data_IF_269439870200
#
_entry.id   IF_269439870200
#
_cell.length_a   1.000
_cell.length_b   1.000
_cell.length_c   1.000
_cell.angle_alpha   90.00
_cell.angle_beta   90.00
_cell.angle_gamma   90.00
#
_symmetry.space_group_name_H-M   'P 1'
#
loop_
_entity.id
_entity.type
_entity.pdbx_description
1 polymer ?
2 water ?
#
# COMPACT_ATOMS: atom_id res chain seq x y z
N UNK A 2 -11.51 -16.94 -4.48
CA UNK A 2 -10.80 -17.06 -3.16
C UNK A 2 -9.27 -17.22 -3.32
N UNK A 3 -8.77 -18.45 -3.41
CA UNK A 3 -7.31 -18.64 -3.58
C UNK A 3 -6.91 -18.48 -5.05
N UNK A 4 -5.61 -18.40 -5.34
CA UNK A 4 -5.12 -18.02 -6.68
C UNK A 4 -5.55 -18.97 -7.82
N UNK A 5 -5.32 -20.27 -7.61
CA UNK A 5 -5.66 -21.27 -8.62
C UNK A 5 -7.15 -21.24 -8.91
N UNK A 6 -7.96 -21.16 -7.85
CA UNK A 6 -9.40 -21.07 -7.98
C UNK A 6 -9.82 -19.81 -8.75
N UNK A 7 -9.17 -18.67 -8.46
CA UNK A 7 -9.55 -17.42 -9.16
C UNK A 7 -9.27 -17.54 -10.65
N UNK A 8 -8.14 -18.15 -11.00
CA UNK A 8 -7.82 -18.33 -12.43
C UNK A 8 -8.87 -19.14 -13.17
N UNK A 9 -9.27 -20.27 -12.56
CA UNK A 9 -10.27 -21.14 -13.14
C UNK A 9 -11.60 -20.40 -13.29
N UNK A 10 -11.95 -19.64 -12.26
CA UNK A 10 -13.21 -18.91 -12.26
C UNK A 10 -13.21 -17.76 -13.26
N UNK A 11 -12.07 -17.10 -13.44
CA UNK A 11 -11.99 -16.08 -14.50
C UNK A 11 -12.10 -16.71 -15.88
N UNK A 12 -11.43 -17.85 -16.09
CA UNK A 12 -11.57 -18.54 -17.39
C UNK A 12 -13.04 -18.89 -17.69
N UNK A 13 -13.76 -19.40 -16.69
CA UNK A 13 -15.17 -19.72 -16.91
C UNK A 13 -15.97 -18.47 -17.27
N UNK A 14 -15.75 -17.37 -16.55
CA UNK A 14 -16.40 -16.09 -16.86
C UNK A 14 -16.11 -15.62 -18.27
N UNK A 15 -14.83 -15.63 -18.65
CA UNK A 15 -14.44 -15.18 -20.01
C UNK A 15 -15.13 -16.04 -21.08
N UNK A 16 -15.28 -17.33 -20.80
CA UNK A 16 -15.86 -18.24 -21.79
C UNK A 16 -17.37 -18.19 -21.80
N UNK A 17 -17.97 -17.99 -20.63
CA UNK A 17 -19.41 -18.27 -20.48
C UNK A 17 -20.32 -17.05 -20.31
N UNK A 18 -19.76 -15.90 -19.93
CA UNK A 18 -20.56 -14.72 -19.76
C UNK A 18 -21.21 -14.33 -21.07
N UNK A 19 -22.51 -14.04 -21.00
CA UNK A 19 -23.22 -13.53 -22.17
C UNK A 19 -23.99 -12.27 -21.83
N UNK A 20 -24.07 -11.36 -22.81
CA UNK A 20 -24.83 -10.12 -22.68
C UNK A 20 -26.34 -10.36 -22.86
N UNK A 21 -27.11 -9.26 -22.89
CA UNK A 21 -28.58 -9.36 -22.99
C UNK A 21 -29.06 -10.01 -24.29
N UNK A 22 -28.17 -10.03 -25.28
CA UNK A 22 -28.45 -10.68 -26.56
C UNK A 22 -27.88 -12.10 -26.66
N UNK A 23 -27.37 -12.66 -25.55
CA UNK A 23 -26.78 -14.00 -25.60
C UNK A 23 -25.40 -14.09 -26.26
N UNK A 24 -24.77 -12.94 -26.52
CA UNK A 24 -23.45 -12.87 -27.14
C UNK A 24 -22.34 -12.96 -26.08
N UNK A 25 -21.38 -13.90 -26.29
CA UNK A 25 -20.24 -14.03 -25.36
C UNK A 25 -19.22 -12.91 -25.60
N UNK A 26 -19.50 -11.77 -24.97
CA UNK A 26 -18.74 -10.52 -25.11
C UNK A 26 -17.23 -10.73 -24.97
N UNK A 27 -16.82 -11.57 -24.01
CA UNK A 27 -15.39 -11.70 -23.70
C UNK A 27 -14.66 -12.63 -24.64
N UNK A 28 -15.38 -13.55 -25.28
CA UNK A 28 -14.79 -14.28 -26.41
C UNK A 28 -14.36 -13.29 -27.52
N UNK A 29 -15.22 -12.31 -27.83
CA UNK A 29 -14.86 -11.33 -28.83
C UNK A 29 -13.67 -10.48 -28.43
N UNK A 30 -13.61 -10.17 -27.14
CA UNK A 30 -12.50 -9.33 -26.64
C UNK A 30 -11.18 -10.10 -26.67
N UNK A 31 -11.26 -11.41 -26.51
CA UNK A 31 -10.09 -12.29 -26.64
C UNK A 31 -9.67 -12.38 -28.10
N UNK A 32 -10.62 -12.49 -29.04
CA UNK A 32 -10.21 -12.57 -30.45
C UNK A 32 -9.67 -11.27 -30.98
N UNK A 33 -10.02 -10.16 -30.34
CA UNK A 33 -9.44 -8.85 -30.65
C UNK A 33 -7.94 -8.85 -30.41
N UNK A 34 -7.43 -9.85 -29.66
CA UNK A 34 -6.01 -9.89 -29.34
C UNK A 34 -5.19 -10.60 -30.39
N UNK A 35 -5.87 -11.23 -31.36
CA UNK A 35 -5.21 -12.08 -32.36
C UNK A 35 -4.98 -11.35 -33.69
N UNK A 36 -5.67 -10.22 -33.89
CA UNK A 36 -5.50 -9.40 -35.11
C UNK A 36 -4.13 -8.69 -35.15
N UNK A 39 -3.31 -5.50 -32.95
CA UNK A 39 -4.16 -6.13 -31.93
C UNK A 39 -4.18 -5.35 -30.62
N UNK A 40 -5.28 -5.49 -29.85
CA UNK A 40 -5.32 -4.94 -28.48
C UNK A 40 -4.36 -5.74 -27.59
N UNK A 41 -3.80 -5.08 -26.57
CA UNK A 41 -2.99 -5.76 -25.55
C UNK A 41 -3.60 -5.69 -24.16
N UNK A 42 -4.90 -5.39 -24.13
CA UNK A 42 -5.70 -5.41 -22.90
C UNK A 42 -7.06 -6.03 -23.18
N UNK A 43 -7.64 -6.56 -22.12
CA UNK A 43 -9.05 -6.91 -22.08
C UNK A 43 -9.71 -6.06 -21.02
N UNK A 44 -10.62 -5.18 -21.44
CA UNK A 44 -11.40 -4.38 -20.53
C UNK A 44 -12.62 -5.16 -20.07
N UNK A 45 -12.75 -5.32 -18.76
CA UNK A 45 -13.83 -6.13 -18.15
C UNK A 45 -14.75 -5.21 -17.39
N UNK A 46 -16.03 -5.21 -17.75
CA UNK A 46 -17.05 -4.46 -17.01
C UNK A 46 -17.28 -5.19 -15.69
N UNK A 47 -16.93 -4.54 -14.57
CA UNK A 47 -17.09 -5.19 -13.29
C UNK A 47 -18.52 -5.64 -13.00
N UNK A 48 -19.51 -4.89 -13.50
CA UNK A 48 -20.89 -5.33 -13.30
C UNK A 48 -21.21 -6.65 -14.06
N UNK A 49 -20.57 -6.89 -15.20
CA UNK A 49 -20.68 -8.19 -15.90
C UNK A 49 -20.12 -9.28 -14.99
N UNK A 50 -18.91 -9.05 -14.47
CA UNK A 50 -18.28 -9.99 -13.55
C UNK A 50 -19.15 -10.25 -12.32
N UNK A 51 -19.69 -9.19 -11.73
CA UNK A 51 -20.52 -9.32 -10.55
C UNK A 51 -21.80 -10.13 -10.82
N UNK A 52 -22.37 -9.98 -12.02
CA UNK A 52 -23.58 -10.73 -12.35
C UNK A 52 -23.30 -12.20 -12.50
N UNK A 53 -22.04 -12.53 -12.79
CA UNK A 53 -21.62 -13.91 -13.11
C UNK A 53 -21.05 -14.65 -11.89
N UNK A 54 -20.22 -13.93 -11.15
CA UNK A 54 -19.45 -14.49 -10.06
C UNK A 54 -19.21 -13.35 -9.05
N UNK A 55 -20.16 -13.16 -8.15
CA UNK A 55 -20.11 -12.01 -7.25
C UNK A 55 -18.97 -12.15 -6.25
N UNK A 56 -18.65 -13.38 -5.86
CA UNK A 56 -17.52 -13.59 -4.97
C UNK A 56 -16.22 -13.13 -5.63
N UNK A 57 -16.03 -13.49 -6.90
CA UNK A 57 -14.82 -13.13 -7.62
C UNK A 57 -14.77 -11.64 -7.79
N UNK A 58 -15.91 -11.03 -8.11
CA UNK A 58 -15.96 -9.59 -8.31
C UNK A 58 -15.61 -8.84 -7.03
N UNK A 59 -16.07 -9.34 -5.88
CA UNK A 59 -15.72 -8.73 -4.59
C UNK A 59 -14.23 -8.86 -4.32
N UNK A 60 -13.65 -10.01 -4.65
CA UNK A 60 -12.22 -10.24 -4.49
C UNK A 60 -11.39 -9.29 -5.35
N UNK A 61 -11.85 -8.96 -6.56
CA UNK A 61 -11.11 -7.97 -7.38
C UNK A 61 -10.99 -6.64 -6.66
N UNK A 62 -12.06 -6.20 -5.98
CA UNK A 62 -12.01 -4.92 -5.28
C UNK A 62 -11.15 -4.99 -4.02
N UNK A 63 -11.31 -6.06 -3.25
CA UNK A 63 -10.61 -6.15 -1.98
C UNK A 63 -9.20 -6.67 -2.06
N UNK A 64 -8.85 -7.37 -3.13
CA UNK A 64 -7.53 -8.01 -3.27
C UNK A 64 -7.09 -7.80 -4.72
N UNK A 65 -6.95 -6.54 -5.15
CA UNK A 65 -6.75 -6.21 -6.57
C UNK A 65 -5.48 -6.80 -7.18
N UNK A 66 -4.38 -6.86 -6.44
CA UNK A 66 -3.14 -7.31 -7.06
C UNK A 66 -3.36 -8.74 -7.52
N UNK A 67 -3.91 -9.56 -6.60
CA UNK A 67 -4.18 -10.97 -6.88
C UNK A 67 -5.30 -11.13 -7.89
N UNK A 68 -6.36 -10.34 -7.75
CA UNK A 68 -7.50 -10.47 -8.65
C UNK A 68 -7.13 -10.13 -10.09
N UNK A 69 -6.44 -9.00 -10.28
CA UNK A 69 -6.01 -8.59 -11.62
C UNK A 69 -5.05 -9.63 -12.22
N UNK A 70 -4.07 -10.08 -11.43
CA UNK A 70 -3.11 -11.10 -11.90
C UNK A 70 -3.81 -12.39 -12.33
N UNK A 71 -4.79 -12.83 -11.55
CA UNK A 71 -5.52 -14.05 -11.85
C UNK A 71 -6.29 -13.90 -13.16
N UNK A 72 -6.90 -12.73 -13.32
CA UNK A 72 -7.62 -12.46 -14.57
C UNK A 72 -6.69 -12.54 -15.76
N UNK A 73 -5.50 -11.95 -15.63
CA UNK A 73 -4.51 -12.01 -16.70
C UNK A 73 -4.06 -13.43 -17.02
N UNK A 74 -3.80 -14.22 -15.98
CA UNK A 74 -3.43 -15.61 -16.20
C UNK A 74 -4.60 -16.37 -16.85
N UNK A 75 -5.85 -16.01 -16.54
CA UNK A 75 -6.99 -16.67 -17.16
C UNK A 75 -7.06 -16.32 -18.65
N UNK A 76 -6.77 -15.06 -19.00
CA UNK A 76 -6.73 -14.69 -20.42
C UNK A 76 -5.71 -15.58 -21.16
N UNK A 77 -4.53 -15.78 -20.56
CA UNK A 77 -3.50 -16.66 -21.17
C UNK A 77 -3.97 -18.11 -21.32
N UNK A 78 -4.67 -18.62 -20.32
CA UNK A 78 -5.24 -19.96 -20.40
C UNK A 78 -6.23 -20.11 -21.57
N UNK A 79 -7.15 -19.16 -21.69
CA UNK A 79 -8.13 -19.18 -22.78
C UNK A 79 -7.44 -19.07 -24.13
N UNK A 80 -6.44 -18.20 -24.27
CA UNK A 80 -5.68 -18.07 -25.52
C UNK A 80 -5.03 -19.38 -25.93
N UNK A 81 -4.39 -20.04 -24.97
CA UNK A 81 -3.73 -21.32 -25.21
C UNK A 81 -4.72 -22.40 -25.57
N UNK A 82 -5.76 -22.59 -24.74
CA UNK A 82 -6.65 -23.74 -24.87
C UNK A 82 -7.66 -23.53 -25.99
N UNK A 83 -8.20 -22.32 -26.09
CA UNK A 83 -9.28 -22.09 -27.07
C UNK A 83 -8.80 -21.60 -28.43
N UNK A 84 -7.63 -20.99 -28.50
CA UNK A 84 -7.13 -20.39 -29.75
C UNK A 84 -5.77 -20.90 -30.18
N UNK A 85 -5.18 -21.78 -29.38
CA UNK A 85 -3.85 -22.35 -29.63
C UNK A 85 -2.80 -21.26 -29.88
N UNK A 86 -2.87 -20.18 -29.10
CA UNK A 86 -1.87 -19.12 -29.17
C UNK A 86 -1.22 -19.00 -27.81
N UNK A 87 0.10 -18.99 -27.82
CA UNK A 87 0.89 -18.87 -26.61
C UNK A 87 1.86 -17.71 -26.71
N UNK A 88 1.88 -17.02 -27.86
CA UNK A 88 2.87 -15.96 -28.10
C UNK A 88 2.31 -14.55 -28.26
N UNK A 89 1.14 -14.29 -27.70
CA UNK A 89 0.58 -12.94 -27.73
C UNK A 89 1.36 -11.99 -26.79
N UNK A 90 1.99 -12.54 -25.74
CA UNK A 90 2.69 -11.79 -24.74
C UNK A 90 1.71 -11.32 -23.67
N UNK A 91 2.21 -10.50 -22.75
CA UNK A 91 1.40 -10.01 -21.62
C UNK A 91 0.19 -9.24 -22.07
N UNK A 92 -0.97 -9.66 -21.56
CA UNK A 92 -2.24 -8.97 -21.79
C UNK A 92 -2.74 -8.44 -20.43
N UNK A 93 -3.05 -7.14 -20.35
CA UNK A 93 -3.54 -6.55 -19.11
C UNK A 93 -5.05 -6.69 -18.95
N UNK A 94 -5.50 -7.05 -17.75
CA UNK A 94 -6.92 -7.04 -17.41
C UNK A 94 -7.29 -5.72 -16.74
N UNK A 95 -8.24 -5.02 -17.36
CA UNK A 95 -8.55 -3.65 -16.98
C UNK A 95 -10.02 -3.58 -16.63
N UNK A 96 -10.29 -3.36 -15.34
CA UNK A 96 -11.62 -3.34 -14.81
C UNK A 96 -12.22 -1.94 -14.77
N UNK A 97 -13.48 -1.84 -15.21
CA UNK A 97 -14.22 -0.59 -15.16
C UNK A 97 -15.62 -0.78 -14.61
N UNK A 98 -16.31 0.33 -14.31
CA UNK A 98 -17.69 0.26 -13.83
C UNK A 98 -17.80 -0.45 -12.49
N UNK A 99 -16.94 -0.03 -11.56
CA UNK A 99 -17.00 -0.45 -10.15
C UNK A 99 -18.26 0.09 -9.44
N UNK A 100 -18.64 -0.51 -8.30
CA UNK A 100 -19.92 -0.10 -7.72
C UNK A 100 -19.89 1.27 -7.02
N UNK A 101 -18.73 1.71 -6.55
CA UNK A 101 -18.64 3.00 -5.87
C UNK A 101 -17.66 3.93 -6.62
N UNK A 102 -18.09 5.18 -6.78
CA UNK A 102 -17.27 6.21 -7.41
C UNK A 102 -16.87 7.26 -6.38
N UNK A 103 -15.57 7.54 -6.33
CA UNK A 103 -15.04 8.56 -5.43
C UNK A 103 -14.71 9.84 -6.17
N UNK A 104 -14.98 10.97 -5.53
CA UNK A 104 -14.30 12.21 -5.94
C UNK A 104 -12.90 12.20 -5.34
N UNK A 105 -11.98 12.98 -5.92
CA UNK A 105 -10.59 13.00 -5.48
C UNK A 105 -10.51 13.36 -3.99
N UNK A 106 -11.33 14.34 -3.62
CA UNK A 106 -11.42 14.81 -2.23
C UNK A 106 -11.88 13.73 -1.25
N UNK A 107 -12.55 12.68 -1.76
CA UNK A 107 -13.06 11.59 -0.90
C UNK A 107 -12.01 10.52 -0.61
N UNK A 108 -10.93 10.48 -1.41
CA UNK A 108 -9.91 9.43 -1.23
C UNK A 108 -9.30 9.48 0.18
N UNK A 109 -9.42 8.37 0.91
CA UNK A 109 -8.90 8.28 2.28
C UNK A 109 -8.17 7.00 2.63
N UNK A 110 -7.93 6.82 3.94
CA UNK A 110 -7.18 5.67 4.44
C UNK A 110 -7.90 4.36 4.14
N UNK A 111 -9.23 4.43 4.12
CA UNK A 111 -10.08 3.27 3.88
C UNK A 111 -9.95 2.72 2.46
N UNK A 112 -9.24 3.45 1.62
CA UNK A 112 -9.13 3.09 0.19
C UNK A 112 -7.82 2.43 -0.17
N UNK A 113 -6.91 2.34 0.78
CA UNK A 113 -5.66 1.64 0.59
C UNK A 113 -5.95 0.14 0.39
N UNK A 114 -5.17 -0.49 -0.49
CA UNK A 114 -5.22 -1.91 -0.75
C UNK A 114 -6.50 -2.35 -1.45
N UNK A 115 -7.18 -1.40 -2.09
CA UNK A 115 -8.40 -1.74 -2.86
C UNK A 115 -8.27 -1.31 -4.28
N UNK A 116 -9.09 -1.90 -5.17
CA UNK A 116 -9.27 -1.29 -6.47
C UNK A 116 -10.36 -0.23 -6.35
N UNK A 117 -10.03 1.01 -6.65
CA UNK A 117 -10.93 2.16 -6.46
C UNK A 117 -11.25 2.80 -7.78
N UNK A 118 -12.37 3.51 -7.81
CA UNK A 118 -12.80 4.20 -9.02
C UNK A 118 -12.99 5.66 -8.68
N UNK A 119 -12.33 6.53 -9.45
CA UNK A 119 -12.24 7.96 -9.15
C UNK A 119 -12.68 8.78 -10.39
N UNK A 120 -13.52 9.79 -10.17
CA UNK A 120 -13.89 10.74 -11.22
C UNK A 120 -13.11 12.01 -11.04
N UNK A 121 -12.74 12.61 -12.17
CA UNK A 121 -12.07 13.89 -12.12
C UNK A 121 -12.02 14.57 -13.47
N UNK A 122 -11.23 15.65 -13.51
CA UNK A 122 -10.90 16.36 -14.73
C UNK A 122 -9.38 16.37 -14.84
N UNK A 123 -8.89 16.10 -16.05
CA UNK A 123 -7.46 16.01 -16.27
C UNK A 123 -6.90 17.41 -16.41
N UNK A 124 -5.92 17.78 -15.57
CA UNK A 124 -5.35 19.12 -15.71
C UNK A 124 -3.94 19.10 -16.30
N UNK A 125 -3.29 17.94 -16.30
CA UNK A 125 -1.98 17.75 -16.92
C UNK A 125 -1.89 16.35 -17.50
N UNK A 126 -1.14 16.20 -18.58
CA UNK A 126 -0.77 14.87 -19.10
C UNK A 126 0.69 14.93 -19.45
N UNK A 127 1.42 13.92 -19.02
CA UNK A 127 2.86 13.89 -19.28
C UNK A 127 3.28 12.49 -19.69
N UNK A 128 4.54 12.42 -20.08
CA UNK A 128 5.17 11.18 -20.45
C UNK A 128 6.59 11.18 -19.90
N UNK A 129 6.86 10.09 -19.19
CA UNK A 129 8.21 9.65 -18.87
C UNK A 129 8.21 8.13 -19.18
N UNK A 130 8.67 7.83 -20.40
CA UNK A 130 8.73 6.48 -20.98
C UNK A 130 9.18 5.41 -19.97
N UNK A 131 8.44 4.30 -19.86
CA UNK A 131 7.32 3.82 -20.66
C UNK A 131 5.93 4.24 -20.13
N UNK A 132 5.90 5.18 -19.19
CA UNK A 132 4.66 5.55 -18.52
C UNK A 132 4.06 6.85 -19.05
N UNK A 133 2.73 6.89 -19.03
CA UNK A 133 1.87 8.08 -19.21
C UNK A 133 1.43 8.50 -17.83
N UNK A 134 1.25 9.81 -17.63
CA UNK A 134 0.84 10.32 -16.33
C UNK A 134 -0.28 11.28 -16.60
N UNK A 135 -1.17 11.41 -15.61
CA UNK A 135 -2.36 12.25 -15.71
C UNK A 135 -2.45 12.96 -14.34
N UNK A 136 -2.67 14.27 -14.28
CA UNK A 136 -3.12 14.88 -13.01
C UNK A 136 -4.65 14.96 -13.03
N UNK A 137 -5.28 14.29 -12.06
CA UNK A 137 -6.74 14.13 -12.00
C UNK A 137 -7.26 15.00 -10.84
N UNK A 138 -8.06 16.02 -11.15
CA UNK A 138 -8.53 16.96 -10.14
C UNK A 138 -10.05 16.84 -9.98
N UNK A 139 -10.57 17.21 -8.80
CA UNK A 139 -12.03 17.32 -8.65
C UNK A 139 -12.62 18.16 -9.77
N UNK A 140 -13.72 17.69 -10.36
CA UNK A 140 -14.37 18.44 -11.43
C UNK A 140 -15.00 19.72 -10.87
N UNK A 141 -14.95 20.82 -11.65
CA UNK A 141 -15.41 22.07 -11.05
C UNK A 141 -16.88 22.07 -10.61
N UNK A 142 -17.71 21.27 -11.27
CA UNK A 142 -19.16 21.19 -10.99
C UNK A 142 -19.48 20.41 -9.72
N UNK A 143 -18.45 19.88 -9.06
CA UNK A 143 -18.62 19.15 -7.80
C UNK A 143 -18.26 20.00 -6.58
N UNK A 144 -17.76 21.21 -6.83
CA UNK A 144 -17.33 22.11 -5.78
C UNK A 144 -18.45 23.06 -5.35
N UNK A 150 -10.28 22.72 -5.16
CA UNK A 150 -10.15 21.36 -5.68
C UNK A 150 -8.90 20.59 -5.24
N UNK A 151 -9.05 19.30 -5.02
CA UNK A 151 -7.94 18.42 -4.71
C UNK A 151 -7.58 17.65 -5.97
N UNK A 152 -6.34 17.20 -6.05
CA UNK A 152 -5.89 16.39 -7.17
C UNK A 152 -5.07 15.17 -6.72
N UNK A 153 -4.97 14.22 -7.64
CA UNK A 153 -4.12 13.07 -7.47
C UNK A 153 -3.47 12.77 -8.82
N UNK A 154 -2.19 12.43 -8.81
CA UNK A 154 -1.56 12.01 -10.05
C UNK A 154 -1.74 10.54 -10.31
N UNK A 155 -2.02 10.19 -11.56
CA UNK A 155 -2.18 8.80 -11.99
C UNK A 155 -1.03 8.44 -12.93
N UNK A 156 -0.63 7.16 -12.92
CA UNK A 156 0.44 6.62 -13.73
C UNK A 156 -0.16 5.52 -14.57
N UNK A 157 -0.02 5.62 -15.89
CA UNK A 157 -0.52 4.53 -16.75
C UNK A 157 0.59 3.94 -17.61
N UNK A 158 0.53 2.62 -17.75
CA UNK A 158 1.40 1.80 -18.58
C UNK A 158 0.49 1.05 -19.56
N UNK A 164 -5.60 8.62 -24.91
CA UNK A 164 -6.83 8.22 -24.24
C UNK A 164 -7.52 9.45 -23.63
N UNK A 165 -6.72 10.37 -23.13
CA UNK A 165 -7.21 11.58 -22.45
C UNK A 165 -6.17 12.70 -22.50
N UNK A 166 -6.67 13.93 -22.64
CA UNK A 166 -5.82 15.10 -22.79
C UNK A 166 -6.24 16.11 -21.72
N UNK A 167 -5.38 17.12 -21.45
CA UNK A 167 -5.81 18.13 -20.49
C UNK A 167 -7.16 18.71 -20.89
N UNK A 168 -8.07 18.82 -19.91
CA UNK A 168 -9.44 19.31 -20.11
C UNK A 168 -10.50 18.22 -20.13
N UNK A 169 -10.06 16.98 -20.32
CA UNK A 169 -11.03 15.89 -20.42
C UNK A 169 -11.50 15.46 -19.06
N UNK A 170 -12.79 15.23 -18.97
CA UNK A 170 -13.36 14.59 -17.79
C UNK A 170 -13.19 13.10 -17.95
N UNK A 171 -12.83 12.47 -16.83
CA UNK A 171 -12.44 11.04 -16.89
C UNK A 171 -13.03 10.28 -15.71
N UNK A 172 -13.11 8.97 -15.88
CA UNK A 172 -13.38 8.07 -14.77
C UNK A 172 -12.26 7.04 -14.83
N UNK A 173 -11.60 6.83 -13.70
CA UNK A 173 -10.44 5.93 -13.69
C UNK A 173 -10.55 4.89 -12.61
N UNK A 174 -9.95 3.74 -12.82
CA UNK A 174 -9.83 2.79 -11.71
C UNK A 174 -8.36 2.54 -11.47
N UNK A 175 -8.01 2.12 -10.26
CA UNK A 175 -6.60 1.88 -9.99
C UNK A 175 -6.35 1.57 -8.55
N UNK A 176 -5.07 1.45 -8.22
CA UNK A 176 -4.65 1.10 -6.89
C UNK A 176 -3.74 2.22 -6.41
N UNK A 177 -3.93 2.67 -5.17
CA UNK A 177 -3.05 3.68 -4.59
C UNK A 177 -1.63 3.16 -4.32
N UNK A 178 -0.66 3.91 -4.85
CA UNK A 178 0.77 3.70 -4.62
C UNK A 178 1.32 5.00 -4.04
N UNK A 179 2.63 5.06 -3.87
CA UNK A 179 3.26 6.33 -3.42
C UNK A 179 4.42 6.76 -4.28
N UNK A 180 4.78 8.03 -4.13
CA UNK A 180 6.01 8.57 -4.71
C UNK A 180 6.68 9.36 -3.59
N UNK A 181 8.01 9.29 -3.51
CA UNK A 181 8.75 10.10 -2.56
C UNK A 181 8.88 11.51 -3.13
N UNK A 182 8.24 12.47 -2.48
CA UNK A 182 8.17 13.82 -2.98
C UNK A 182 9.11 14.67 -2.15
N UNK A 183 10.16 15.17 -2.81
CA UNK A 183 11.08 16.14 -2.24
C UNK A 183 10.65 17.55 -2.64
N UNK A 187 9.57 19.61 3.13
CA UNK A 187 9.78 18.40 3.90
C UNK A 187 9.22 17.17 3.16
N UNK A 188 10.11 16.19 2.85
CA UNK A 188 9.71 14.98 2.10
C UNK A 188 8.62 14.11 2.72
N UNK A 189 7.75 13.60 1.86
CA UNK A 189 6.63 12.74 2.24
C UNK A 189 6.46 11.66 1.18
N UNK A 190 5.74 10.59 1.53
CA UNK A 190 5.30 9.64 0.52
C UNK A 190 3.89 10.04 0.05
N UNK A 191 3.83 10.77 -1.07
CA UNK A 191 2.58 11.25 -1.64
C UNK A 191 1.84 10.12 -2.33
N UNK A 192 0.55 9.99 -2.03
CA UNK A 192 -0.29 8.97 -2.71
C UNK A 192 -0.52 9.33 -4.17
N UNK A 193 -0.35 8.33 -5.01
CA UNK A 193 -0.63 8.44 -6.44
C UNK A 193 -1.47 7.22 -6.82
N UNK A 194 -2.00 7.23 -8.04
CA UNK A 194 -2.83 6.11 -8.48
C UNK A 194 -2.13 5.37 -9.61
N UNK A 195 -1.88 4.07 -9.44
CA UNK A 195 -1.47 3.23 -10.56
C UNK A 195 -2.75 2.85 -11.31
N UNK A 196 -2.88 3.32 -12.54
CA UNK A 196 -4.14 3.25 -13.27
C UNK A 196 -4.34 1.86 -13.87
N UNK A 197 -5.48 1.22 -13.54
CA UNK A 197 -5.87 -0.03 -14.14
C UNK A 197 -6.75 0.22 -15.39
N UNK A 198 -7.61 1.23 -15.35
CA UNK A 198 -8.46 1.59 -16.53
C UNK A 198 -8.76 3.07 -16.51
N UNK A 199 -8.84 3.68 -17.69
CA UNK A 199 -9.21 5.09 -17.79
C UNK A 199 -10.10 5.24 -18.99
N UNK A 200 -11.10 6.09 -18.85
CA UNK A 200 -11.84 6.51 -20.04
C UNK A 200 -12.36 7.94 -19.89
N UNK B 2 -10.45 0.02 16.40
CA UNK B 2 -11.16 0.23 15.10
C UNK B 2 -11.05 1.68 14.62
N UNK B 3 -12.07 2.50 14.91
CA UNK B 3 -12.14 3.88 14.42
C UNK B 3 -11.05 4.73 15.07
N UNK B 4 -10.53 5.72 14.36
CA UNK B 4 -9.38 6.45 14.86
C UNK B 4 -9.66 7.25 16.16
N UNK B 5 -10.84 7.83 16.32
CA UNK B 5 -11.20 8.48 17.60
C UNK B 5 -11.09 7.47 18.74
N UNK B 6 -11.58 6.25 18.51
CA UNK B 6 -11.56 5.23 19.54
C UNK B 6 -10.14 4.73 19.77
N UNK B 7 -9.34 4.65 18.69
CA UNK B 7 -7.94 4.22 18.83
C UNK B 7 -7.15 5.20 19.70
N UNK B 8 -7.38 6.51 19.53
CA UNK B 8 -6.70 7.54 20.34
C UNK B 8 -7.00 7.33 21.83
N UNK B 9 -8.28 7.19 22.17
CA UNK B 9 -8.69 6.90 23.52
C UNK B 9 -8.00 5.64 24.08
N UNK B 10 -7.96 4.58 23.27
CA UNK B 10 -7.39 3.30 23.72
C UNK B 10 -5.88 3.37 23.85
N UNK B 11 -5.21 4.15 22.98
CA UNK B 11 -3.80 4.40 23.18
C UNK B 11 -3.49 5.19 24.42
N UNK B 12 -4.32 6.21 24.70
CA UNK B 12 -4.13 6.96 25.91
C UNK B 12 -4.29 6.05 27.13
N UNK B 13 -5.32 5.19 27.11
CA UNK B 13 -5.48 4.25 28.24
C UNK B 13 -4.21 3.40 28.40
N UNK B 14 -3.68 2.88 27.29
CA UNK B 14 -2.50 2.03 27.32
C UNK B 14 -1.31 2.76 27.89
N UNK B 15 -1.07 3.98 27.39
CA UNK B 15 0.09 4.76 27.81
C UNK B 15 0.03 5.06 29.31
N UNK B 16 -1.18 5.33 29.82
CA UNK B 16 -1.35 5.65 31.22
C UNK B 16 -1.33 4.41 32.15
N UNK B 17 -1.86 3.28 31.66
CA UNK B 17 -2.20 2.17 32.55
C UNK B 17 -1.31 0.96 32.43
N UNK B 18 -0.58 0.83 31.32
CA UNK B 18 0.27 -0.31 31.13
C UNK B 18 1.33 -0.31 32.23
N UNK B 19 1.43 -1.45 32.91
CA UNK B 19 2.57 -1.73 33.79
C UNK B 19 3.15 -3.10 33.46
N UNK B 20 4.45 -3.24 33.68
CA UNK B 20 5.05 -4.55 33.56
C UNK B 20 4.85 -5.36 34.84
N UNK B 21 5.29 -6.61 34.81
CA UNK B 21 5.17 -7.53 35.95
C UNK B 21 5.81 -7.01 37.22
N UNK B 22 6.75 -6.10 37.05
CA UNK B 22 7.45 -5.46 38.14
C UNK B 22 6.68 -4.25 38.72
N UNK B 23 5.61 -3.83 38.06
CA UNK B 23 4.77 -2.71 38.53
C UNK B 23 5.05 -1.34 37.93
N UNK B 24 6.09 -1.24 37.09
CA UNK B 24 6.50 0.04 36.53
C UNK B 24 5.61 0.51 35.37
N UNK B 25 5.16 1.78 35.40
CA UNK B 25 4.34 2.32 34.32
C UNK B 25 5.31 2.79 33.25
N UNK B 26 5.72 1.82 32.44
CA UNK B 26 6.81 1.99 31.48
C UNK B 26 6.61 3.21 30.57
N UNK B 27 5.38 3.40 30.13
CA UNK B 27 5.11 4.43 29.12
C UNK B 27 4.93 5.82 29.70
N UNK B 28 4.49 5.88 30.95
CA UNK B 28 4.55 7.13 31.67
C UNK B 28 6.00 7.61 31.72
N UNK B 29 6.93 6.68 31.98
CA UNK B 29 8.36 6.99 31.96
C UNK B 29 8.88 7.48 30.62
N UNK B 30 8.45 6.81 29.55
CA UNK B 30 8.89 7.20 28.21
C UNK B 30 8.33 8.56 27.78
N UNK B 31 7.15 8.92 28.28
CA UNK B 31 6.54 10.23 28.04
C UNK B 31 7.25 11.34 28.87
N UNK B 32 7.49 11.08 30.15
CA UNK B 32 8.24 12.06 30.95
C UNK B 32 9.64 12.31 30.38
N UNK B 33 10.19 11.33 29.66
CA UNK B 33 11.48 11.46 28.95
C UNK B 33 11.46 12.56 27.90
N UNK B 34 10.25 12.95 27.47
CA UNK B 34 10.09 13.94 26.42
C UNK B 34 10.17 15.36 26.94
N UNK B 35 10.21 15.47 28.28
CA UNK B 35 10.20 16.76 28.97
C UNK B 35 11.61 17.21 29.34
N UNK B 36 12.62 16.45 28.90
CA UNK B 36 14.03 16.72 29.26
C UNK B 36 14.62 17.90 28.53
N UNK B 39 16.06 16.54 24.55
CA UNK B 39 14.87 15.72 24.39
C UNK B 39 14.87 14.84 23.14
N UNK B 40 14.32 13.64 23.26
CA UNK B 40 14.10 12.79 22.09
C UNK B 40 12.74 13.11 21.47
N UNK B 41 12.59 12.79 20.19
CA UNK B 41 11.40 13.12 19.42
C UNK B 41 10.50 11.92 19.12
N UNK B 42 10.70 10.81 19.85
CA UNK B 42 9.90 9.60 19.63
C UNK B 42 9.62 8.88 20.93
N UNK B 43 8.54 8.11 20.94
CA UNK B 43 8.27 7.11 21.96
C UNK B 43 8.31 5.74 21.27
N UNK B 44 9.20 4.85 21.75
CA UNK B 44 9.35 3.52 21.20
C UNK B 44 8.43 2.59 21.99
N UNK B 45 7.48 1.98 21.30
CA UNK B 45 6.50 1.12 21.94
C UNK B 45 6.73 -0.34 21.60
N UNK B 46 6.91 -1.14 22.64
CA UNK B 46 7.07 -2.57 22.49
C UNK B 46 5.70 -3.15 22.14
N UNK B 47 5.57 -3.64 20.90
CA UNK B 47 4.33 -4.23 20.46
C UNK B 47 3.77 -5.35 21.33
N UNK B 48 4.64 -6.16 21.95
CA UNK B 48 4.16 -7.16 22.87
C UNK B 48 3.52 -6.57 24.13
N UNK B 49 4.00 -5.40 24.56
CA UNK B 49 3.36 -4.70 25.71
C UNK B 49 1.95 -4.27 25.26
N UNK B 50 1.87 -3.62 24.10
CA UNK B 50 0.55 -3.28 23.56
C UNK B 50 -0.38 -4.46 23.39
N UNK B 51 0.14 -5.55 22.83
CA UNK B 51 -0.70 -6.73 22.63
C UNK B 51 -1.24 -7.32 23.93
N UNK B 52 -0.43 -7.26 24.98
CA UNK B 52 -0.84 -7.76 26.31
C UNK B 52 -1.96 -6.95 26.90
N UNK B 53 -2.07 -5.69 26.49
CA UNK B 53 -2.99 -4.73 27.09
C UNK B 53 -4.25 -4.57 26.21
N UNK B 54 -4.06 -4.49 24.90
CA UNK B 54 -5.15 -4.24 23.97
C UNK B 54 -4.83 -4.93 22.65
N UNK B 55 -5.11 -6.23 22.60
CA UNK B 55 -4.75 -7.03 21.42
C UNK B 55 -5.41 -6.55 20.15
N UNK B 56 -6.63 -6.05 20.28
CA UNK B 56 -7.35 -5.58 19.09
C UNK B 56 -6.60 -4.36 18.55
N UNK B 57 -6.19 -3.45 19.41
CA UNK B 57 -5.44 -2.28 18.98
C UNK B 57 -4.09 -2.69 18.39
N UNK B 58 -3.43 -3.67 19.02
CA UNK B 58 -2.13 -4.12 18.52
C UNK B 58 -2.24 -4.68 17.10
N UNK B 59 -3.30 -5.44 16.85
CA UNK B 59 -3.59 -5.98 15.51
C UNK B 59 -3.82 -4.82 14.52
N UNK B 60 -4.54 -3.77 14.94
CA UNK B 60 -4.86 -2.62 14.06
C UNK B 60 -3.58 -1.91 13.66
N UNK B 61 -2.62 -1.84 14.57
CA UNK B 61 -1.34 -1.21 14.23
C UNK B 61 -0.66 -1.92 13.05
N UNK B 62 -0.70 -3.24 13.03
CA UNK B 62 -0.08 -3.99 11.96
C UNK B 62 -0.90 -3.87 10.67
N UNK B 63 -2.22 -4.02 10.79
CA UNK B 63 -3.09 -4.06 9.60
C UNK B 63 -3.41 -2.70 9.02
N UNK B 64 -3.44 -1.68 9.86
CA UNK B 64 -3.82 -0.30 9.42
C UNK B 64 -2.83 0.69 10.04
N UNK B 65 -1.54 0.55 9.70
CA UNK B 65 -0.50 1.31 10.42
C UNK B 65 -0.58 2.83 10.25
N UNK B 66 -1.05 3.33 9.11
CA UNK B 66 -1.15 4.78 8.97
C UNK B 66 -2.04 5.34 10.03
N UNK B 67 -3.20 4.73 10.22
CA UNK B 67 -4.14 5.17 11.21
C UNK B 67 -3.73 4.80 12.65
N UNK B 68 -3.18 3.60 12.84
CA UNK B 68 -2.70 3.19 14.18
C UNK B 68 -1.56 4.06 14.70
N UNK B 69 -0.55 4.29 13.85
CA UNK B 69 0.58 5.13 14.24
C UNK B 69 0.15 6.57 14.56
N UNK B 70 -0.67 7.17 13.70
CA UNK B 70 -1.23 8.52 13.91
C UNK B 70 -2.00 8.62 15.23
N UNK B 71 -2.84 7.62 15.51
CA UNK B 71 -3.63 7.60 16.73
C UNK B 71 -2.74 7.52 17.97
N UNK B 72 -1.68 6.73 17.87
CA UNK B 72 -0.74 6.66 18.99
C UNK B 72 -0.06 8.00 19.23
N UNK B 73 0.27 8.69 18.15
CA UNK B 73 0.91 9.99 18.25
C UNK B 73 -0.02 11.04 18.86
N UNK B 74 -1.27 11.02 18.44
CA UNK B 74 -2.30 11.90 19.03
C UNK B 74 -2.52 11.59 20.50
N UNK B 75 -2.45 10.31 20.87
CA UNK B 75 -2.59 9.92 22.27
C UNK B 75 -1.40 10.47 23.10
N UNK B 76 -0.17 10.36 22.58
CA UNK B 76 0.99 10.93 23.25
C UNK B 76 0.77 12.41 23.58
N UNK B 77 0.22 13.17 22.61
CA UNK B 77 -0.05 14.59 22.82
C UNK B 77 -1.10 14.83 23.89
N UNK B 78 -2.09 13.95 23.96
CA UNK B 78 -3.16 14.07 24.96
C UNK B 78 -2.59 13.86 26.37
N UNK B 79 -1.74 12.85 26.49
CA UNK B 79 -1.12 12.56 27.79
C UNK B 79 -0.20 13.69 28.20
N UNK B 80 0.61 14.17 27.26
CA UNK B 80 1.49 15.31 27.53
C UNK B 80 0.72 16.51 28.07
N UNK B 81 -0.38 16.84 27.41
CA UNK B 81 -1.19 18.00 27.82
C UNK B 81 -1.90 17.76 29.13
N UNK B 82 -2.62 16.66 29.22
CA UNK B 82 -3.49 16.42 30.38
C UNK B 82 -2.78 15.96 31.63
N UNK B 83 -1.75 15.13 31.49
CA UNK B 83 -1.09 14.60 32.66
C UNK B 83 0.13 15.42 33.04
N UNK B 84 0.74 16.10 32.06
CA UNK B 84 2.00 16.82 32.29
C UNK B 84 2.02 18.30 31.97
N UNK B 85 0.86 18.85 31.64
CA UNK B 85 0.73 20.29 31.37
C UNK B 85 1.67 20.84 30.27
N UNK B 86 2.06 19.99 29.32
CA UNK B 86 2.93 20.43 28.26
C UNK B 86 2.27 20.29 26.92
N UNK B 87 2.27 21.39 26.17
CA UNK B 87 1.63 21.46 24.86
C UNK B 87 2.61 21.90 23.76
N UNK B 88 3.87 22.17 24.12
CA UNK B 88 4.82 22.68 23.13
C UNK B 88 6.02 21.78 22.87
N UNK B 89 5.84 20.48 23.08
CA UNK B 89 6.90 19.53 22.77
C UNK B 89 7.12 19.40 21.26
N UNK B 90 6.08 19.67 20.47
CA UNK B 90 6.13 19.47 19.04
C UNK B 90 5.78 18.02 18.69
N UNK B 91 5.88 17.69 17.40
CA UNK B 91 5.47 16.36 16.91
C UNK B 91 6.37 15.28 17.50
N UNK B 92 5.75 14.26 18.08
CA UNK B 92 6.46 13.09 18.62
C UNK B 92 6.02 11.85 17.84
N UNK B 93 6.99 11.06 17.39
CA UNK B 93 6.71 9.89 16.54
C UNK B 93 6.51 8.65 17.38
N UNK B 94 5.53 7.83 17.06
CA UNK B 94 5.31 6.58 17.76
C UNK B 94 5.99 5.48 16.96
N UNK B 95 6.96 4.80 17.58
CA UNK B 95 7.80 3.84 16.85
C UNK B 95 7.67 2.47 17.48
N UNK B 96 7.13 1.54 16.74
CA UNK B 96 6.81 0.22 17.27
C UNK B 96 7.90 -0.80 16.98
N UNK B 97 8.21 -1.60 17.98
CA UNK B 97 9.18 -2.67 17.80
C UNK B 97 8.68 -3.97 18.42
N UNK B 98 9.36 -5.07 18.13
CA UNK B 98 9.03 -6.39 18.71
C UNK B 98 7.66 -6.88 18.22
N UNK B 99 7.45 -6.81 16.91
CA UNK B 99 6.27 -7.37 16.26
C UNK B 99 6.24 -8.91 16.31
N UNK B 100 5.06 -9.50 16.06
CA UNK B 100 4.93 -10.93 16.31
C UNK B 100 5.63 -11.83 15.27
N UNK B 101 5.82 -11.34 14.04
CA UNK B 101 6.51 -12.11 13.02
C UNK B 101 7.69 -11.30 12.50
N UNK B 102 8.81 -12.00 12.29
CA UNK B 102 9.99 -11.44 11.62
C UNK B 102 10.17 -12.04 10.24
N UNK B 103 10.34 -11.16 9.27
CA UNK B 103 10.58 -11.57 7.90
C UNK B 103 12.04 -11.39 7.56
N UNK B 104 12.60 -12.35 6.84
CA UNK B 104 13.84 -12.09 6.11
C UNK B 104 13.48 -11.26 4.89
N UNK B 105 14.46 -10.52 4.37
CA UNK B 105 14.20 -9.68 3.21
C UNK B 105 13.55 -10.47 2.09
N UNK B 106 14.12 -11.64 1.84
CA UNK B 106 13.63 -12.52 0.77
C UNK B 106 12.20 -13.03 0.99
N UNK B 107 11.68 -12.91 2.23
CA UNK B 107 10.33 -13.38 2.62
C UNK B 107 9.25 -12.31 2.36
N UNK B 108 9.66 -11.10 2.03
CA UNK B 108 8.72 -10.00 1.86
C UNK B 108 7.94 -10.23 0.58
N UNK B 109 6.63 -10.15 0.68
CA UNK B 109 5.76 -10.40 -0.48
C UNK B 109 4.61 -9.42 -0.61
N UNK B 110 3.76 -9.67 -1.60
CA UNK B 110 2.63 -8.78 -1.87
C UNK B 110 1.64 -8.69 -0.70
N UNK B 111 1.55 -9.76 0.09
CA UNK B 111 0.57 -9.80 1.17
C UNK B 111 0.95 -8.83 2.26
N UNK B 112 2.15 -8.29 2.17
CA UNK B 112 2.66 -7.37 3.19
C UNK B 112 2.46 -5.91 2.86
N UNK B 113 1.98 -5.63 1.65
CA UNK B 113 1.88 -4.25 1.19
C UNK B 113 0.96 -3.41 2.10
N UNK B 114 1.47 -2.23 2.51
CA UNK B 114 0.74 -1.30 3.36
C UNK B 114 0.44 -1.82 4.74
N UNK B 115 1.16 -2.86 5.13
CA UNK B 115 1.14 -3.37 6.53
C UNK B 115 2.41 -2.98 7.25
N UNK B 116 2.34 -2.93 8.59
CA UNK B 116 3.56 -2.84 9.41
C UNK B 116 4.25 -4.17 9.53
N UNK B 117 5.46 -4.23 9.00
CA UNK B 117 6.25 -5.47 8.97
C UNK B 117 7.57 -5.28 9.70
N UNK B 118 8.18 -6.39 10.14
CA UNK B 118 9.42 -6.39 10.87
C UNK B 118 10.40 -7.25 10.09
N UNK B 119 11.54 -6.64 9.72
CA UNK B 119 12.45 -7.27 8.77
C UNK B 119 13.83 -7.34 9.41
N UNK B 120 14.43 -8.52 9.34
CA UNK B 120 15.83 -8.66 9.75
C UNK B 120 16.74 -8.55 8.55
N UNK B 121 17.90 -7.93 8.76
CA UNK B 121 18.85 -7.80 7.68
C UNK B 121 20.19 -7.29 8.19
N UNK B 122 21.04 -6.92 7.23
CA UNK B 122 22.32 -6.29 7.50
C UNK B 122 22.32 -5.03 6.62
N UNK B 123 22.75 -3.93 7.22
CA UNK B 123 22.76 -2.64 6.53
C UNK B 123 23.95 -2.63 5.58
N UNK B 124 23.68 -2.39 4.29
CA UNK B 124 24.79 -2.27 3.32
C UNK B 124 25.02 -0.84 2.85
N UNK B 125 24.04 0.02 3.04
CA UNK B 125 24.18 1.46 2.75
C UNK B 125 23.40 2.29 3.77
N UNK B 126 23.93 3.45 4.12
CA UNK B 126 23.17 4.45 4.89
C UNK B 126 23.46 5.77 4.25
N UNK B 127 22.40 6.47 3.90
CA UNK B 127 22.53 7.80 3.32
C UNK B 127 21.66 8.84 3.96
N UNK B 128 22.00 10.09 3.69
CA UNK B 128 21.29 11.25 4.25
C UNK B 128 21.04 12.23 3.12
N UNK B 129 19.79 12.67 3.03
CA UNK B 129 19.39 13.79 2.19
C UNK B 129 18.51 14.58 3.14
N UNK B 130 19.10 15.58 3.77
CA UNK B 130 18.42 16.33 4.83
C UNK B 130 17.03 16.73 4.34
N UNK B 131 16.00 16.50 5.17
CA UNK B 131 16.01 16.05 6.57
C UNK B 131 15.74 14.56 6.78
N UNK B 132 15.88 13.75 5.73
CA UNK B 132 15.63 12.30 5.83
C UNK B 132 16.87 11.43 5.73
N UNK B 133 16.68 10.17 6.04
CA UNK B 133 17.73 9.18 5.98
C UNK B 133 17.26 8.00 5.15
N UNK B 134 18.20 7.35 4.49
CA UNK B 134 17.95 6.13 3.72
C UNK B 134 18.81 4.97 4.21
N UNK B 135 18.30 3.76 4.05
CA UNK B 135 19.05 2.52 4.40
C UNK B 135 18.88 1.53 3.28
N UNK B 136 19.91 0.73 3.00
CA UNK B 136 19.71 -0.48 2.22
C UNK B 136 19.88 -1.66 3.15
N UNK B 137 18.83 -2.50 3.23
CA UNK B 137 18.74 -3.60 4.17
C UNK B 137 18.81 -4.90 3.35
N UNK B 138 19.87 -5.67 3.51
CA UNK B 138 20.04 -6.93 2.74
C UNK B 138 19.90 -8.14 3.67
N UNK B 139 19.53 -9.30 3.13
CA UNK B 139 19.55 -10.48 3.96
C UNK B 139 20.93 -10.76 4.51
N UNK B 140 20.92 -11.23 5.75
CA UNK B 140 22.14 -11.48 6.49
C UNK B 140 22.83 -12.65 5.82
N UNK B 141 24.17 -12.62 5.74
CA UNK B 141 24.86 -13.72 5.03
C UNK B 141 24.60 -15.12 5.64
N UNK B 142 24.40 -15.16 6.94
CA UNK B 142 24.15 -16.45 7.67
C UNK B 142 22.77 -17.06 7.47
N UNK B 143 21.89 -16.35 6.78
CA UNK B 143 20.56 -16.86 6.48
C UNK B 143 20.50 -17.50 5.10
N UNK B 144 21.59 -17.40 4.35
CA UNK B 144 21.60 -17.84 2.96
C UNK B 144 22.10 -19.27 2.80
N UNK B 145 21.35 -20.07 2.05
CA UNK B 145 21.80 -21.41 1.64
C UNK B 145 22.95 -21.28 0.63
N UNK B 146 23.79 -22.31 0.52
CA UNK B 146 24.89 -22.30 -0.44
C UNK B 146 24.42 -22.07 -1.88
N UNK B 148 22.67 -19.31 -2.70
CA UNK B 148 21.55 -18.38 -2.69
C UNK B 148 22.14 -16.96 -2.73
N UNK B 149 21.62 -16.11 -3.62
CA UNK B 149 22.05 -14.71 -3.69
C UNK B 149 21.19 -13.89 -2.72
N UNK B 150 21.80 -12.93 -2.00
CA UNK B 150 20.99 -12.11 -1.06
C UNK B 150 20.04 -11.13 -1.78
N UNK B 151 18.87 -10.91 -1.18
CA UNK B 151 17.94 -9.89 -1.62
C UNK B 151 18.08 -8.68 -0.71
N UNK B 152 17.71 -7.52 -1.23
CA UNK B 152 17.70 -6.30 -0.40
C UNK B 152 16.45 -5.47 -0.64
N UNK B 153 16.18 -4.61 0.34
CA UNK B 153 15.10 -3.65 0.25
C UNK B 153 15.60 -2.32 0.79
N UNK B 154 15.26 -1.24 0.09
CA UNK B 154 15.59 0.07 0.55
C UNK B 154 14.55 0.60 1.53
N UNK B 155 15.02 1.38 2.49
CA UNK B 155 14.16 1.98 3.51
C UNK B 155 14.39 3.47 3.53
N UNK B 156 13.34 4.20 3.86
CA UNK B 156 13.40 5.65 4.01
C UNK B 156 12.86 5.98 5.36
N UNK B 157 13.67 6.70 6.15
CA UNK B 157 13.25 7.20 7.47
C UNK B 157 13.01 8.70 7.32
N UNK B 158 11.73 9.09 7.29
CA UNK B 158 11.38 10.49 7.07
C UNK B 158 11.60 11.27 8.36
N UNK B 159 12.05 12.52 8.25
CA UNK B 159 12.08 13.43 9.41
C UNK B 159 12.90 12.97 10.64
N UNK B 160 13.93 12.15 10.41
CA UNK B 160 14.87 11.83 11.48
C UNK B 160 16.20 11.46 10.88
N UNK B 163 21.59 7.82 14.67
CA UNK B 163 22.81 7.15 14.29
C UNK B 163 22.82 5.71 14.80
N UNK B 164 21.62 5.12 14.88
CA UNK B 164 21.42 3.77 15.40
C UNK B 164 22.10 2.71 14.54
N UNK B 165 22.21 2.97 13.23
CA UNK B 165 22.72 1.94 12.31
C UNK B 165 23.69 2.46 11.23
N UNK B 166 24.81 1.75 11.06
CA UNK B 166 25.85 2.06 10.07
C UNK B 166 26.02 0.88 9.13
N UNK B 167 26.60 1.09 7.95
CA UNK B 167 26.89 -0.07 7.09
C UNK B 167 27.69 -1.14 7.80
N UNK B 168 27.25 -2.38 7.61
CA UNK B 168 27.84 -3.53 8.32
C UNK B 168 27.08 -4.00 9.54
N UNK B 169 26.21 -3.14 10.05
CA UNK B 169 25.40 -3.49 11.22
C UNK B 169 24.24 -4.41 10.92
N UNK B 170 24.07 -5.42 11.74
CA UNK B 170 22.87 -6.24 11.68
C UNK B 170 21.75 -5.50 12.38
N UNK B 171 20.54 -5.57 11.81
CA UNK B 171 19.43 -4.75 12.31
C UNK B 171 18.12 -5.51 12.27
N UNK B 172 17.16 -5.05 13.07
CA UNK B 172 15.78 -5.47 12.93
C UNK B 172 15.04 -4.16 12.67
N UNK B 173 14.29 -4.10 11.58
CA UNK B 173 13.63 -2.87 11.15
C UNK B 173 12.12 -3.09 11.11
N UNK B 174 11.33 -2.18 11.68
CA UNK B 174 9.93 -2.20 11.34
C UNK B 174 9.60 -1.03 10.41
N UNK B 175 8.61 -1.23 9.57
CA UNK B 175 8.19 -0.17 8.67
C UNK B 175 6.94 -0.58 7.92
N UNK B 176 6.34 0.39 7.25
CA UNK B 176 5.19 0.13 6.38
C UNK B 176 5.72 -0.24 5.02
N UNK B 177 5.35 -1.40 4.50
CA UNK B 177 5.80 -1.78 3.18
C UNK B 177 5.03 -0.98 2.14
N UNK B 178 5.77 -0.23 1.32
CA UNK B 178 5.14 0.60 0.29
C UNK B 178 5.56 0.16 -1.10
N UNK B 179 4.64 0.37 -2.06
CA UNK B 179 4.98 0.28 -3.48
C UNK B 179 5.16 1.70 -4.00
N UNK B 180 6.42 2.03 -4.36
CA UNK B 180 6.83 3.38 -4.73
C UNK B 180 7.18 3.47 -6.22
N UNK B 181 6.79 4.58 -6.83
CA UNK B 181 7.25 4.94 -8.17
C UNK B 181 8.66 5.50 -8.06
N UNK B 182 9.63 4.77 -8.58
CA UNK B 182 11.02 5.23 -8.56
C UNK B 182 11.26 6.12 -9.76
N UNK B 183 11.56 7.40 -9.52
CA UNK B 183 11.78 8.34 -10.61
C UNK B 183 13.24 8.79 -10.81
N UNK B 184 14.14 8.37 -9.93
CA UNK B 184 15.54 8.79 -10.02
C UNK B 184 16.40 7.75 -10.76
N UNK B 185 15.78 7.01 -11.67
CA UNK B 185 16.45 6.03 -12.51
C UNK B 185 16.37 6.44 -13.98
N UNK B 187 14.89 5.00 -16.40
CA UNK B 187 13.54 4.50 -16.64
C UNK B 187 12.78 4.37 -15.31
N UNK B 188 11.63 5.06 -15.19
CA UNK B 188 10.77 4.90 -14.01
C UNK B 188 10.26 3.48 -13.81
N UNK B 189 10.04 3.09 -12.56
CA UNK B 189 9.64 1.72 -12.21
C UNK B 189 8.94 1.71 -10.83
N UNK B 190 7.95 0.82 -10.64
CA UNK B 190 7.40 0.56 -9.29
C UNK B 190 8.28 -0.44 -8.55
N UNK B 191 8.53 -0.16 -7.27
CA UNK B 191 9.33 -1.07 -6.46
C UNK B 191 8.88 -1.05 -5.01
N UNK B 192 9.18 -2.12 -4.28
CA UNK B 192 8.86 -2.13 -2.85
C UNK B 192 9.92 -1.37 -2.09
N UNK B 193 9.50 -0.63 -1.09
CA UNK B 193 10.42 0.14 -0.22
C UNK B 193 9.79 0.07 1.18
N UNK B 194 10.60 0.22 2.22
CA UNK B 194 10.08 0.28 3.58
C UNK B 194 10.02 1.72 4.01
N UNK B 195 8.86 2.19 4.47
CA UNK B 195 8.80 3.46 5.14
C UNK B 195 9.13 3.16 6.62
N UNK B 196 10.32 3.54 7.06
CA UNK B 196 10.88 3.02 8.33
C UNK B 196 10.14 3.64 9.50
N UNK B 197 9.73 2.79 10.45
CA UNK B 197 9.09 3.21 11.69
C UNK B 197 10.03 3.02 12.88
N UNK B 198 10.88 2.01 12.83
CA UNK B 198 11.81 1.75 13.96
C UNK B 198 13.03 0.96 13.46
N UNK B 199 14.23 1.27 13.94
CA UNK B 199 15.43 0.44 13.65
C UNK B 199 16.15 0.12 14.95
N UNK B 200 16.47 -1.15 15.11
CA UNK B 200 17.15 -1.63 16.32
C UNK B 200 18.47 -2.20 15.85
#
# INVERSE_FOLDING_TARGET
SVDREEMIERFANFLREYTDEDGNPVYRGKITDLLTITPKRSVAIDWMHLNSFDSELAHEVIENPEEGISAAEDAIQIVLREDFQREDVGKIHARFYNLPETLMVKDIGAEHINKLIQVEGIVTRVGEIKPFQSFRIQDRPETLKGGEMPRFIDGILLDDIVDVALPGDRVIVTGILRVVLEKREKTPIFRKILEVNHIEPVSKEI
SVDREEMIERFANFLREYTDEDGNPVYRGKITDLLTITPKRSVAIDWMHLNSFDSELAHEVIENPEEGISAAEDAIQIVLREDFQREDVGKIHARFYNLPETLMVKDIGAEHINKLIQVEGIVTRVGEIKPFQSFRIQDRPETLKGGEMPRFIDGILLDDIVDVALPGDRVIVTGILRVVLEKREKTPIFRKILEVNHIEPVSKEI
#
